data_IF_514927941224
#
_entry.id   IF_514927941224
#
_cell.length_a   1.000
_cell.length_b   1.000
_cell.length_c   1.000
_cell.angle_alpha   90.00
_cell.angle_beta   90.00
_cell.angle_gamma   90.00
#
_symmetry.space_group_name_H-M   'P 1'
#
loop_
_entity.id
_entity.type
_entity.pdbx_description
1 polymer ?
#
# COMPACT_ATOMS: atom_id res chain seq x y z
N UNK A 1 -0.23 1.51 -7.46
CA UNK A 1 -1.00 1.20 -5.89
C UNK A 1 -1.35 2.55 -5.66
N UNK A 2 -0.71 3.39 -5.34
CA UNK A 2 -1.39 4.77 -4.92
C UNK A 2 -2.82 5.10 -5.21
N UNK A 3 -2.94 5.28 -6.42
CA UNK A 3 -4.50 5.83 -7.15
C UNK A 3 -5.63 5.23 -5.99
N UNK A 4 -5.75 3.44 -5.45
CA UNK A 4 -6.34 2.98 -5.16
C UNK A 4 -7.20 3.62 -3.75
N UNK A 5 -6.30 3.99 -3.16
CA UNK A 5 -6.63 4.80 -2.12
C UNK A 5 -6.69 5.87 -2.39
N UNK A 6 -6.51 6.51 -2.47
CA UNK A 6 -7.30 8.23 -3.18
C UNK A 6 -8.81 7.96 -3.31
N UNK A 7 -9.17 7.20 -3.98
CA UNK A 7 -10.42 6.76 -3.80
C UNK A 7 -11.30 6.45 -2.84
N UNK A 8 -11.12 5.32 -1.74
CA UNK A 8 -11.24 5.33 -0.83
C UNK A 8 -11.25 6.49 0.09
N UNK A 9 -10.77 7.22 -0.15
CA UNK A 9 -10.47 8.48 1.05
C UNK A 9 -10.74 9.69 0.31
N UNK A 10 -11.42 9.34 -0.82
CA UNK A 10 -12.59 10.52 -1.77
C UNK A 10 -13.97 9.74 -0.77
N UNK A 11 -14.17 8.92 -0.81
CA UNK A 11 -15.50 8.04 -0.67
C UNK A 11 -15.84 8.60 0.72
N UNK A 12 -14.78 8.63 1.76
CA UNK A 12 -14.81 9.60 3.22
C UNK A 12 -14.98 11.20 3.01
N UNK A 13 -14.10 11.69 2.54
CA UNK A 13 -14.25 12.93 2.20
C UNK A 13 -15.23 13.77 1.36
N UNK A 14 -15.95 12.69 0.35
CA UNK A 14 -16.68 13.89 -0.22
C UNK A 14 -15.67 13.56 -2.05
N UNK A 15 -16.84 12.68 -2.79
CA UNK A 15 -16.26 13.37 -4.45
C UNK A 15 -16.28 14.90 -5.09
N UNK A 16 -14.98 15.88 -4.89
CA UNK A 16 -15.22 17.23 -5.79
C UNK A 16 -15.15 17.11 -7.04
N UNK A 17 -16.35 18.13 -7.55
CA UNK A 17 -16.60 17.81 -8.92
C UNK A 17 -16.04 19.07 -9.45
N UNK A 18 -15.16 19.05 -10.26
CA UNK A 18 -13.91 20.20 -10.96
C UNK A 18 -15.04 21.69 -11.15
N UNK A 19 -16.12 21.44 -11.87
CA UNK A 19 -16.93 22.45 -12.19
C UNK A 19 -17.50 23.11 -11.10
N UNK A 20 -18.70 22.85 -10.28
CA UNK A 20 -19.53 23.04 -9.30
C UNK A 20 -18.96 22.77 -8.43
N UNK A 21 -17.56 22.44 -7.77
CA UNK A 21 -16.96 22.70 -6.34
C UNK A 21 -17.69 21.95 -5.43
N UNK A 22 -19.23 20.93 -5.57
CA UNK A 22 -19.88 20.96 -5.12
C UNK A 22 -19.07 19.50 -4.21
N UNK A 23 -19.19 19.08 -3.29
CA UNK A 23 -18.78 17.23 -2.99
C UNK A 23 -19.96 16.03 -2.71
N UNK A 24 -19.79 15.21 -3.42
CA UNK A 24 -20.93 14.31 -3.88
C UNK A 24 -20.73 13.17 -2.84
N UNK A 25 -21.13 12.55 -2.25
CA UNK A 25 -21.48 11.29 -1.48
C UNK A 25 -20.81 9.91 -2.11
N UNK A 26 -20.44 8.61 -1.85
CA UNK A 26 -19.97 8.06 -2.49
C UNK A 26 -21.33 7.34 -3.12
N UNK A 27 -22.37 7.33 -2.51
CA UNK A 27 -23.72 6.94 -3.15
C UNK A 27 -24.15 7.61 -4.24
N UNK A 28 -24.13 9.04 -4.15
CA UNK A 28 -23.91 10.27 -5.39
C UNK A 28 -23.43 9.65 -6.52
N UNK A 29 -22.15 10.06 -5.89
CA UNK A 29 -20.74 9.64 -7.08
C UNK A 29 -21.31 7.98 -7.61
N UNK A 30 -21.34 7.13 -7.56
CA UNK A 30 -22.06 5.90 -7.75
C UNK A 30 -23.14 6.41 -9.06
N UNK A 31 -24.19 6.24 -8.65
CA UNK A 31 -24.77 7.36 -9.45
C UNK A 31 -24.92 8.10 -10.85
N UNK A 32 -24.14 9.08 -10.46
CA UNK A 32 -23.71 9.97 -11.64
C UNK A 32 -22.34 9.45 -12.20
N UNK A 33 -22.22 8.36 -12.12
CA UNK A 33 -20.97 7.43 -12.92
C UNK A 33 -19.54 8.07 -12.48
N UNK A 34 -19.58 8.82 -11.69
CA UNK A 34 -18.06 9.18 -10.63
C UNK A 34 -17.38 7.56 -10.11
N UNK A 35 -17.87 6.40 -9.70
CA UNK A 35 -17.02 5.55 -9.32
C UNK A 35 -18.17 4.02 -10.51
N UNK A 36 -16.86 3.21 -10.52
CA UNK A 36 -17.39 1.64 -11.12
C UNK A 36 -17.99 1.37 -10.00
N UNK A 37 -19.05 0.56 -10.21
CA UNK A 37 -20.04 0.12 -10.04
C UNK A 37 -19.50 -0.78 -8.78
N UNK A 38 -18.88 -1.83 -9.59
CA UNK A 38 -18.08 -2.76 -8.23
C UNK A 38 -17.09 -1.72 -6.85
N UNK A 39 -16.58 -0.67 -7.27
CA UNK A 39 -15.68 0.14 -6.31
C UNK A 39 -16.81 0.82 -5.89
N UNK A 40 -18.00 1.47 -5.65
CA UNK A 40 -18.72 2.17 -5.30
C UNK A 40 -19.64 1.04 -4.39
N UNK A 41 -20.17 0.03 -4.94
CA UNK A 41 -20.98 -0.78 -4.02
C UNK A 41 -19.67 -1.50 -2.73
N UNK A 42 -18.67 -1.69 -3.05
CA UNK A 42 -17.88 -2.06 -1.82
C UNK A 42 -17.59 -0.92 -0.60
N UNK A 43 -17.56 0.35 -0.95
CA UNK A 43 -17.24 1.29 -0.40
C UNK A 43 -18.96 1.48 0.67
N UNK A 44 -20.41 1.63 0.29
CA UNK A 44 -21.40 1.32 0.45
C UNK A 44 -21.41 0.52 1.68
N UNK A 45 -21.01 -0.99 1.30
CA UNK A 45 -20.98 -2.39 2.45
C UNK A 45 -20.26 -1.75 3.63
N UNK A 46 -19.25 -1.32 3.08
CA UNK A 46 -17.88 -0.96 4.32
C UNK A 46 -18.87 0.20 5.49
N UNK A 47 -19.32 1.24 4.58
CA UNK A 47 -19.73 2.81 5.46
C UNK A 47 -21.12 1.94 6.21
N UNK A 48 -21.79 1.21 5.53
CA UNK A 48 -23.29 0.95 6.08
C UNK A 48 -23.10 -0.28 7.39
N UNK A 49 -22.15 -1.23 7.39
CA UNK A 49 -21.86 -2.48 8.49
C UNK A 49 -20.68 -1.69 9.40
N UNK A 50 -20.06 -0.54 9.14
CA UNK A 50 -19.84 0.42 10.40
C UNK A 50 -20.15 1.32 11.15
N UNK A 51 -21.92 0.89 10.46
CA UNK A 51 -22.61 2.17 11.53
C UNK A 51 -23.68 2.85 10.35
N UNK A 52 -23.20 3.21 9.17
CA UNK A 52 -24.41 3.82 8.39
C UNK A 52 -23.06 5.02 7.25
N UNK A 53 -23.97 5.18 6.74
CA UNK A 53 -23.48 6.07 5.22
C UNK A 53 -23.03 7.76 5.46
N UNK A 54 -21.30 7.89 5.00
CA UNK A 54 -20.96 8.98 4.79
C UNK A 54 -21.30 10.44 3.60
N UNK A 55 -22.32 11.26 4.08
CA UNK A 55 -22.60 12.50 3.28
C UNK A 55 -21.37 13.43 3.98
N UNK A 56 -20.92 14.38 2.80
CA UNK A 56 -19.83 14.96 2.70
C UNK A 56 -20.52 16.35 3.80
N UNK A 57 -21.70 16.76 3.69
CA UNK A 57 -22.48 17.83 4.46
C UNK A 57 -22.81 17.46 5.65
N UNK A 58 -22.69 16.11 5.96
CA UNK A 58 -23.40 16.05 7.47
C UNK A 58 -21.84 15.73 8.54
N UNK A 59 -22.15 15.75 9.84
CA UNK A 59 -21.43 15.22 10.75
C UNK A 59 -21.62 14.12 11.12
N UNK A 60 -20.83 12.84 10.72
CA UNK A 60 -21.37 11.92 10.82
C UNK A 60 -21.37 10.69 10.28
N UNK A 61 -22.57 9.54 10.62
CA UNK A 61 -22.82 8.61 9.91
C UNK A 61 -24.46 9.11 9.89
N UNK A 62 -24.64 8.73 8.34
CA UNK A 62 -26.01 9.12 8.27
C UNK A 62 -26.76 7.23 7.80
N UNK A 63 -28.00 7.46 9.21
CA UNK A 63 -28.66 5.87 8.43
C UNK A 63 -29.62 5.46 7.14
N UNK A 64 -29.00 4.26 6.89
CA UNK A 64 -29.71 3.87 5.36
C UNK A 64 -31.04 4.26 5.23
N UNK A 65 -31.86 4.11 6.28
CA UNK A 65 -33.59 4.91 5.66
C UNK A 65 -33.40 6.59 5.57
N UNK A 66 -32.78 6.80 6.32
CA UNK A 66 -33.04 8.46 6.21
C UNK A 66 -32.15 9.48 4.68
N UNK A 67 -31.06 8.02 4.64
CA UNK A 67 -30.30 8.56 3.09
C UNK A 67 -31.29 8.03 1.93
N UNK A 68 -32.01 7.41 1.46
CA UNK A 68 -33.06 6.64 1.12
C UNK A 68 -34.32 8.09 0.95
N UNK A 69 -34.44 8.44 2.35
CA UNK A 69 -36.24 8.68 2.45
C UNK A 69 -35.20 10.74 1.51
N UNK A 70 -34.31 11.19 2.08
CA UNK A 70 -33.50 12.15 1.56
C UNK A 70 -33.18 11.85 -0.39
N UNK A 71 -33.39 10.77 -0.67
CA UNK A 71 -32.69 10.18 -2.45
C UNK A 71 -31.57 10.51 -2.60
N UNK A 72 -30.91 10.93 -1.47
CA UNK A 72 -29.32 10.48 -1.83
C UNK A 72 -28.64 9.05 -2.27
N UNK A 73 -29.14 8.07 -2.03
CA UNK A 73 -29.06 6.75 -2.31
C UNK A 73 -30.45 6.12 -2.99
N UNK A 74 -30.64 5.08 -4.17
CA UNK A 74 -31.38 4.79 -4.47
C UNK A 74 -32.32 3.39 -4.01
N UNK A 75 -33.24 2.75 -3.97
CA UNK A 75 -33.92 1.81 -3.57
C UNK A 75 -33.80 0.65 -3.66
N UNK A 76 -32.82 0.67 -5.07
CA UNK A 76 -32.48 -0.66 -5.78
C UNK A 76 -30.93 -0.97 -4.51
N UNK A 77 -29.91 -0.08 -4.46
CA UNK A 77 -28.74 -0.20 -3.73
C UNK A 77 -29.43 -0.32 -2.05
N UNK A 78 -29.95 0.23 -1.55
CA UNK A 78 -30.40 0.32 -0.02
C UNK A 78 -31.06 -1.50 0.00
N UNK A 79 -31.70 -1.62 -0.88
CA UNK A 79 -32.05 -3.18 -0.70
C UNK A 79 -30.82 -4.43 -0.68
N UNK A 80 -30.00 -4.22 -1.59
CA UNK A 80 -28.45 -4.51 -1.55
C UNK A 80 -27.86 -4.36 -0.71
N UNK A 81 -27.68 -3.19 -0.05
CA UNK A 81 -26.83 -3.21 1.24
C UNK A 81 -27.55 -4.03 2.34
N UNK A 82 -28.71 -4.02 2.87
CA UNK A 82 -29.64 -4.61 3.30
C UNK A 82 -29.45 -6.59 3.20
N UNK A 83 -29.46 -6.80 2.11
CA UNK A 83 -28.89 -8.18 2.27
C UNK A 83 -27.12 -8.41 2.27
N UNK A 84 -27.22 -8.53 3.45
CA UNK A 84 -25.77 -8.76 3.76
C UNK A 84 -25.11 -10.34 3.71
N UNK A 85 -26.21 -10.99 3.46
CA UNK A 85 -26.10 -12.46 2.90
C UNK A 85 -25.01 -12.50 1.85
N UNK A 86 -25.26 -11.28 0.42
CA UNK A 86 -25.56 -11.41 -0.83
C UNK A 86 -24.02 -10.83 -0.84
N UNK A 87 -23.33 -10.34 -0.21
CA UNK A 87 -22.02 -9.41 -0.46
C UNK A 87 -20.66 -10.14 -0.72
N UNK A 88 -20.31 -9.48 -1.84
CA UNK A 88 -19.03 -9.88 -2.80
C UNK A 88 -17.56 -9.99 -2.10
N UNK A 89 -17.32 -11.33 -2.11
CA UNK A 89 -16.02 -11.57 -1.18
C UNK A 89 -14.81 -10.81 -2.27
N UNK A 90 -14.63 -9.85 -1.88
CA UNK A 90 -13.54 -9.43 -2.56
C UNK A 90 -12.03 -9.30 -1.49
N UNK A 91 -12.10 -9.27 -0.30
CA UNK A 91 -11.22 -9.71 0.20
C UNK A 91 -10.31 -11.06 0.73
N UNK A 92 -9.13 -11.12 0.78
CA UNK A 92 -7.95 -12.35 0.91
C UNK A 92 -7.99 -12.28 2.59
N UNK A 93 -8.63 -13.44 3.12
CA UNK A 93 -7.92 -13.68 4.62
C UNK A 93 -6.67 -14.10 4.25
N UNK A 94 -5.97 -13.39 5.76
CA UNK A 94 -4.68 -13.51 6.23
C UNK A 94 -4.45 -15.01 6.37
N UNK A 95 -5.49 -15.36 7.33
CA UNK A 95 -5.10 -17.16 7.93
C UNK A 95 -5.29 -18.13 6.74
N UNK A 96 -6.32 -18.02 6.15
CA UNK A 96 -6.67 -19.43 5.22
C UNK A 96 -6.58 -19.17 4.08
N UNK A 97 -6.24 -17.95 3.62
CA UNK A 97 -6.06 -17.30 2.02
C UNK A 97 -7.11 -17.62 0.92
N UNK A 98 -8.65 -17.72 1.77
CA UNK A 98 -9.68 -17.76 0.82
C UNK A 98 -9.94 -16.21 0.36
N UNK A 99 -11.07 -16.54 0.01
CA UNK A 99 -11.97 -14.96 -0.41
C UNK A 99 -13.02 -14.61 0.89
N UNK A 100 -13.38 -13.27 1.09
CA UNK A 100 -13.92 -13.14 2.22
C UNK A 100 -14.89 -12.03 1.79
N UNK A 101 -15.77 -11.85 2.45
CA UNK A 101 -16.53 -10.31 2.46
C UNK A 101 -15.79 -9.60 3.42
N UNK A 102 -16.09 -8.10 3.40
CA UNK A 102 -15.93 -7.33 5.25
C UNK A 102 -16.86 -7.68 6.36
N UNK A 103 -17.96 -8.49 6.00
CA UNK A 103 -18.80 -9.04 7.44
C UNK A 103 -18.20 -9.81 7.93
N UNK A 104 -17.29 -11.14 6.97
CA UNK A 104 -16.82 -12.12 7.74
C UNK A 104 -15.70 -11.81 8.21
N UNK A 105 -14.71 -10.87 7.45
CA UNK A 105 -13.64 -10.28 8.30
C UNK A 105 -14.20 -9.76 9.57
N UNK A 106 -15.31 -8.61 10.00
CA UNK A 106 -15.81 -8.14 10.94
C UNK A 106 -16.32 -9.25 12.32
N UNK A 107 -16.86 -10.58 11.45
CA UNK A 107 -16.96 -11.40 12.45
C UNK A 107 -15.94 -12.15 13.43
N UNK A 108 -15.22 -12.47 12.13
CA UNK A 108 -13.50 -13.15 12.66
C UNK A 108 -12.64 -12.41 13.31
N UNK A 109 -13.12 -10.75 13.53
CA UNK A 109 -11.85 -9.99 13.72
C UNK A 109 -11.79 -9.94 15.72
N UNK A 110 -11.03 -9.51 16.72
CA UNK A 110 -11.00 -9.50 18.02
C UNK A 110 -10.89 -7.64 18.43
N UNK A 111 -11.87 -7.42 19.13
CA UNK A 111 -11.22 -6.41 19.08
C UNK A 111 -10.27 -6.37 20.61
N UNK A 112 -9.38 -5.24 20.56
CA UNK A 112 -7.97 -5.01 21.64
C UNK A 112 -8.46 -4.06 22.54
N UNK A 113 -8.14 -4.53 23.60
CA UNK A 113 -8.78 -4.40 25.35
C UNK A 113 -7.71 -2.87 25.42
N UNK A 114 -8.22 -1.38 25.45
CA UNK A 114 -7.07 -0.56 25.50
C UNK A 114 -7.28 0.54 24.43
N UNK A 115 -6.89 0.22 22.99
CA UNK A 115 -6.85 0.72 21.70
C UNK A 115 -7.98 1.00 21.21
N UNK A 116 -9.16 -0.32 21.01
CA UNK A 116 -10.36 0.08 20.33
C UNK A 116 -10.14 -0.37 19.11
N UNK A 117 -9.24 -1.16 19.02
CA UNK A 117 -9.01 -1.45 17.50
C UNK A 117 -9.36 -2.61 16.78
N UNK A 118 -9.83 -2.79 15.98
CA UNK A 118 -10.39 -4.54 15.49
C UNK A 118 -9.41 -4.66 14.50
N UNK A 119 -8.89 -5.85 15.10
CA UNK A 119 -8.02 -6.78 14.25
C UNK A 119 -8.47 -7.95 13.96
N UNK A 120 -7.71 -8.55 12.74
CA UNK A 120 -7.77 -9.72 11.92
C UNK A 120 -6.85 -11.05 12.18
N UNK A 121 -7.39 -12.15 12.45
CA UNK A 121 -5.94 -12.88 12.82
C UNK A 121 -4.90 -12.55 11.44
N UNK A 122 -3.54 -13.06 11.57
CA UNK A 122 -2.90 -13.50 11.04
C UNK A 122 -2.05 -14.81 10.62
N UNK A 123 -1.87 -15.60 9.26
CA UNK A 123 -0.84 -16.94 9.34
C UNK A 123 -0.22 -16.94 10.14
N UNK A 124 0.14 -18.38 11.27
CA UNK A 124 1.51 -18.26 11.88
C UNK A 124 2.58 -18.22 10.90
N UNK A 125 2.46 -18.95 9.43
CA UNK A 125 3.34 -19.07 8.72
C UNK A 125 3.78 -17.88 8.17
N UNK A 126 4.49 -17.26 7.70
CA UNK A 126 4.63 -16.10 7.11
C UNK A 126 5.14 -16.32 5.74
N UNK A 127 4.32 -16.26 5.01
CA UNK A 127 4.75 -16.41 3.00
C UNK A 127 5.68 -15.18 2.71
N UNK A 128 6.90 -15.60 3.40
CA UNK A 128 7.90 -14.93 2.94
C UNK A 128 7.68 -13.71 3.86
N UNK A 129 8.68 -12.92 4.81
CA UNK A 129 8.61 -11.92 5.32
C UNK A 129 9.02 -10.11 4.40
N UNK A 130 7.97 -8.94 5.13
CA UNK A 130 8.59 -8.24 4.16
C UNK A 130 10.40 -7.84 3.80
N UNK A 131 10.97 -7.70 2.74
CA UNK A 131 12.35 -7.75 2.45
C UNK A 131 12.54 -6.13 3.74
N UNK A 132 13.31 -6.55 4.92
CA UNK A 132 13.97 -5.13 5.84
C UNK A 132 14.98 -4.59 4.69
N UNK A 133 15.67 -3.93 4.24
CA UNK A 133 16.54 -3.34 4.02
C UNK A 133 17.90 -3.45 5.25
N UNK A 134 17.06 -2.90 6.10
CA UNK A 134 17.98 -3.48 7.78
C UNK A 134 17.92 -5.17 8.28
N UNK A 135 17.71 -5.94 7.68
CA UNK A 135 17.85 -7.34 8.14
C UNK A 135 19.07 -7.73 7.86
N UNK A 136 19.53 -7.29 8.24
CA UNK A 136 21.69 -7.71 8.02
C UNK A 136 21.66 -8.83 9.57
N UNK A 137 21.15 -9.60 9.11
CA UNK A 137 21.38 -11.10 9.54
C UNK A 137 21.30 -12.16 8.88
N UNK A 138 22.69 -12.26 8.20
CA UNK A 138 23.97 -12.55 8.66
C UNK A 138 23.75 -14.01 8.44
N UNK A 139 24.73 -14.05 6.59
CA UNK A 139 25.38 -15.49 6.34
C UNK A 139 24.54 -16.84 6.45
N UNK A 140 24.34 -17.77 5.13
CA UNK A 140 23.91 -18.54 4.77
C UNK A 140 23.65 -19.72 5.38
N UNK A 141 22.44 -20.37 5.84
CA UNK A 141 22.24 -21.74 6.48
C UNK A 141 21.36 -22.17 5.24
N UNK A 142 22.12 -22.65 3.92
CA UNK A 142 21.50 -23.79 3.05
C UNK A 142 22.40 -24.74 4.10
N UNK A 143 21.96 -25.55 4.74
CA UNK A 143 21.87 -26.70 5.14
C UNK A 143 22.42 -27.86 4.37
N UNK A 144 23.71 -27.91 3.71
CA UNK A 144 23.63 -29.45 3.05
C UNK A 144 25.52 -29.17 2.43
N UNK A 145 26.42 -28.45 2.24
CA UNK A 145 27.82 -28.57 2.07
C UNK A 145 28.62 -29.36 2.86
N UNK A 146 28.64 -30.83 2.65
CA UNK A 146 29.49 -31.43 3.03
C UNK A 146 31.21 -30.87 2.90
N UNK A 147 32.31 -30.99 3.96
CA UNK A 147 33.66 -30.67 3.27
C UNK A 147 34.53 -31.51 3.59
N UNK A 148 34.63 -32.27 2.08
CA UNK A 148 35.80 -32.61 1.64
C UNK A 148 36.38 -32.51 0.34
N UNK A 149 37.00 -31.84 -0.08
CA UNK A 149 37.83 -31.67 -1.65
C UNK A 149 39.18 -30.77 -1.39
N UNK A 150 39.98 -31.42 -1.38
CA UNK A 150 41.52 -30.86 -1.02
C UNK A 150 41.93 -30.06 -2.24
N UNK A 151 42.57 -28.90 -1.32
CA UNK A 151 43.43 -27.94 -2.16
C UNK A 151 44.43 -28.52 -3.57
N UNK A 152 44.75 -27.60 -4.01
CA UNK A 152 46.02 -28.07 -5.51
C UNK A 152 45.79 -28.61 -6.35
N UNK A 153 46.04 -28.15 -7.57
CA UNK A 153 46.33 -28.99 -8.61
C UNK A 153 46.63 -27.60 -10.17
N UNK A 154 48.06 -27.28 -10.44
CA UNK A 154 47.92 -26.57 -11.21
C UNK A 154 48.21 -27.02 -12.76
N UNK A 155 47.71 -26.31 -13.79
CA UNK A 155 48.46 -26.58 -15.29
C UNK A 155 48.29 -27.93 -15.77
N UNK A 156 48.06 -27.79 -16.87
CA UNK A 156 48.76 -28.29 -17.97
C UNK A 156 47.62 -29.21 -18.95
N UNK A 157 48.39 -28.63 -20.41
CA UNK A 157 47.39 -29.53 -22.09
C UNK A 157 47.49 -30.32 -21.83
N UNK A 158 46.53 -31.34 -23.02
CA UNK A 158 47.33 -32.44 -24.01
C UNK A 158 45.88 -32.99 -24.50
N UNK A 159 44.94 -32.98 -25.25
CA UNK A 159 45.71 -33.22 -26.90
C UNK A 159 44.90 -35.17 -27.26
N UNK A 160 44.10 -34.96 -27.94
CA UNK A 160 43.73 -36.37 -28.86
C UNK A 160 42.96 -37.37 -28.01
N UNK A 161 42.30 -37.94 -28.12
CA UNK A 161 41.90 -38.82 -29.97
C UNK A 161 40.38 -39.54 -29.81
N UNK A 162 39.84 -40.14 -30.27
CA UNK A 162 39.86 -40.56 -31.90
C UNK A 162 38.29 -40.90 -32.11
N UNK A 163 37.73 -40.41 -33.65
CA UNK A 163 37.26 -41.35 -34.77
C UNK A 163 36.29 -42.31 -34.49
N UNK A 164 35.03 -42.61 -35.08
CA UNK A 164 34.30 -42.14 -36.45
C UNK A 164 33.11 -43.08 -36.58
N UNK A 165 32.21 -42.70 -37.28
CA UNK A 165 31.20 -43.36 -38.51
C UNK A 165 29.73 -42.96 -37.62
N UNK A 166 28.96 -42.00 -38.46
CA UNK A 166 28.61 -42.09 -39.88
C UNK A 166 27.40 -41.52 -40.58
N UNK A 167 27.45 -40.99 -41.30
CA UNK A 167 26.21 -40.53 -41.86
C UNK A 167 24.74 -39.53 -40.98
N UNK A 168 24.71 -38.48 -41.81
CA UNK A 168 24.84 -37.69 -43.15
C UNK A 168 23.18 -37.49 -43.42
N UNK A 169 22.71 -36.18 -42.82
CA UNK A 169 22.09 -35.49 -43.46
C UNK A 169 21.94 -33.32 -43.03
N UNK A 170 22.60 -32.96 -44.82
CA UNK A 170 22.86 -31.90 -44.82
C UNK A 170 21.61 -30.66 -44.60
N UNK A 171 21.81 -29.85 -44.12
CA UNK A 171 21.35 -28.56 -44.04
C UNK A 171 21.48 -27.23 -43.75
N UNK A 172 21.75 -26.65 -44.50
CA UNK A 172 22.41 -25.23 -44.72
C UNK A 172 21.31 -24.59 -43.71
N UNK A 173 22.09 -23.97 -42.75
CA UNK A 173 21.45 -22.69 -42.26
C UNK A 173 21.99 -21.52 -41.36
N UNK A 174 22.41 -20.56 -42.20
CA UNK A 174 23.05 -19.23 -42.43
C UNK A 174 22.45 -18.55 -41.05
N UNK A 175 22.85 -17.82 -39.69
CA UNK A 175 22.31 -17.12 -38.34
C UNK A 175 22.46 -15.53 -39.52
N UNK A 176 21.60 -14.87 -39.19
CA UNK A 176 21.13 -13.31 -39.57
C UNK A 176 21.42 -12.64 -37.75
N UNK A 177 22.05 -12.02 -38.01
CA UNK A 177 21.72 -11.10 -36.39
C UNK A 177 20.60 -10.62 -36.65
N UNK A 178 19.68 -10.40 -35.33
CA UNK A 178 19.00 -9.53 -35.11
C UNK A 178 19.13 -9.03 -33.41
N UNK A 179 19.95 -8.00 -33.22
CA UNK A 179 20.11 -7.44 -31.91
C UNK A 179 19.27 -6.67 -31.17
N UNK A 180 18.82 -7.60 -29.96
CA UNK A 180 17.91 -7.09 -29.23
C UNK A 180 18.14 -5.65 -28.59
N UNK A 181 17.38 -4.95 -28.53
CA UNK A 181 18.23 -3.50 -27.29
C UNK A 181 17.97 -3.59 -26.22
N UNK A 182 19.14 -3.05 -25.61
CA UNK A 182 19.37 -3.01 -24.45
C UNK A 182 19.52 -1.47 -24.29
N UNK A 183 18.62 -0.99 -23.36
CA UNK A 183 18.63 0.29 -23.08
C UNK A 183 19.20 0.50 -21.73
N UNK A 184 20.65 0.79 -22.50
CA UNK A 184 21.41 1.11 -21.45
C UNK A 184 22.15 2.63 -21.23
N UNK A 185 21.42 2.97 -20.01
CA UNK A 185 21.90 4.73 -19.65
C UNK A 185 23.27 4.68 -19.70
N UNK A 186 23.77 6.02 -20.36
CA UNK A 186 24.84 5.99 -20.28
C UNK A 186 24.90 7.45 -19.28
N UNK A 187 25.73 7.55 -18.52
CA UNK A 187 26.27 8.87 -17.73
C UNK A 187 27.60 9.64 -18.67
N UNK A 188 26.57 10.74 -19.22
CA UNK A 188 27.84 11.66 -19.62
C UNK A 188 28.10 12.69 -18.76
N UNK A 189 29.40 12.31 -18.85
CA UNK A 189 30.34 13.65 -18.15
C UNK A 189 30.71 15.04 -19.03
N UNK A 190 29.90 15.67 -18.45
CA UNK A 190 29.89 17.27 -18.44
C UNK A 190 30.89 18.46 -17.73
N UNK A 191 31.58 19.09 -18.16
CA UNK A 191 32.41 19.89 -17.55
C UNK A 191 31.77 21.21 -16.21
N UNK A 192 33.22 20.96 -15.41
CA UNK A 192 32.72 21.36 -14.28
C UNK A 192 33.05 22.97 -14.62
N UNK A 193 32.16 23.84 -13.99
CA UNK A 193 32.45 25.47 -13.87
C UNK A 193 32.46 25.39 -12.49
N UNK A 194 33.83 25.54 -11.37
CA UNK A 194 33.90 25.75 -10.36
C UNK A 194 33.07 27.04 -9.52
N UNK A 195 32.33 26.59 -8.42
CA UNK A 195 32.32 27.55 -7.56
C UNK A 195 33.25 27.43 -6.63
N UNK A 196 33.67 28.25 -5.67
CA UNK A 196 34.44 28.10 -4.40
C UNK A 196 33.64 28.14 -3.26
N UNK A 197 34.14 26.80 -2.52
CA UNK A 197 33.54 26.72 -1.32
C UNK A 197 33.61 27.64 -0.28
N UNK A 198 34.72 28.67 -0.34
CA UNK A 198 34.73 29.95 0.59
C UNK A 198 33.45 30.61 0.60
N UNK A 199 32.64 31.40 -0.60
CA UNK A 199 31.47 31.43 -0.66
C UNK A 199 30.23 31.26 0.22
N UNK A 200 30.36 30.10 0.16
CA UNK A 200 29.11 29.70 0.41
C UNK A 200 28.77 29.62 2.36
N UNK A 201 30.17 29.90 3.10
CA UNK A 201 30.67 29.90 4.54
C UNK A 201 30.74 31.01 5.10
N UNK A 202 30.78 32.43 4.24
CA UNK A 202 30.30 33.83 4.43
C UNK A 202 28.95 33.77 4.72
N UNK A 203 28.11 33.24 3.91
CA UNK A 203 26.55 33.30 3.66
C UNK A 203 25.92 32.53 5.13
N UNK A 204 26.69 31.44 5.74
CA UNK A 204 25.97 31.10 6.71
C UNK A 204 26.32 31.95 8.01
N UNK A 205 26.93 32.63 8.26
CA UNK A 205 27.38 33.44 8.93
C UNK A 205 26.90 34.84 9.80
N UNK A 206 26.23 35.20 8.44
CA UNK A 206 24.77 36.21 8.50
C UNK A 206 23.87 35.86 9.06
N UNK A 207 23.43 34.82 8.71
CA UNK A 207 22.18 34.47 8.99
C UNK A 207 21.69 34.06 10.57
N UNK A 208 23.07 34.00 11.36
CA UNK A 208 23.30 33.29 12.78
C UNK A 208 23.32 34.66 13.75
N UNK A 209 23.20 36.20 13.64
CA UNK A 209 23.08 37.22 14.65
C UNK A 209 21.85 38.17 14.35
N UNK A 210 20.54 37.37 13.95
CA UNK A 210 19.61 38.21 14.53
C UNK A 210 18.24 37.23 14.41
N UNK A 211 18.10 36.89 15.46
CA UNK A 211 17.16 36.92 16.44
C UNK A 211 17.24 36.90 18.06
N UNK A 212 17.37 37.59 18.98
CA UNK A 212 16.87 37.52 20.25
C UNK A 212 15.48 37.17 20.76
N UNK A 213 15.74 36.37 22.01
CA UNK A 213 14.33 36.56 23.18
C UNK A 213 13.43 37.44 23.04
N UNK A 214 12.13 36.56 23.34
CA UNK A 214 11.13 37.17 24.35
C UNK A 214 10.40 35.75 24.88
N UNK A 215 10.15 35.02 25.46
CA UNK A 215 9.62 35.30 26.85
C UNK A 215 7.91 35.36 26.75
N UNK A 216 6.98 34.36 26.52
CA UNK A 216 5.58 34.54 27.54
C UNK A 216 5.36 33.13 28.64
N UNK A 217 5.19 32.90 29.28
CA UNK A 217 4.20 32.02 30.41
C UNK A 217 2.86 31.90 30.65
N UNK A 218 2.43 30.55 30.11
CA UNK A 218 0.93 30.36 30.82
C UNK A 218 1.08 29.13 31.32
N UNK A 219 0.65 29.43 32.82
CA UNK A 219 0.23 29.14 33.64
C UNK A 219 -0.74 27.20 33.54
N UNK A 220 -0.58 26.25 34.50
CA UNK A 220 -1.12 25.31 35.11
C UNK A 220 -2.62 25.80 35.41
N UNK A 221 -3.85 25.01 34.76
CA UNK A 221 -4.27 24.44 35.37
C UNK A 221 -5.09 23.50 35.17
N UNK A 222 -4.89 22.20 36.39
CA UNK A 222 -5.17 20.85 36.46
C UNK A 222 -6.97 20.60 36.80
N UNK A 223 -7.37 20.46 36.05
CA UNK A 223 -9.03 20.25 36.45
C UNK A 223 -9.32 18.50 36.83
N UNK A 224 -9.50 18.80 38.34
CA UNK A 224 -10.23 17.41 38.80
C UNK A 224 -11.60 17.28 38.75
N UNK A 225 -12.11 15.58 38.44
CA UNK A 225 -13.10 15.59 38.36
C UNK A 225 -13.63 15.47 39.65
N UNK A 226 -14.90 15.97 40.27
CA UNK A 226 -15.90 15.82 41.36
C UNK A 226 -17.10 14.68 40.30
N UNK A 227 -17.37 13.72 41.07
CA UNK A 227 -18.23 12.94 41.05
C UNK A 227 -18.56 11.94 42.29
N UNK A 228 -19.09 12.54 43.75
CA UNK A 228 -20.00 11.77 44.41
C UNK A 228 -21.14 10.60 44.18
N UNK A 229 -21.12 9.22 44.64
CA UNK A 229 -22.32 8.40 44.38
C UNK A 229 -23.54 9.16 45.34
N UNK A 230 -24.37 8.55 44.13
CA UNK A 230 -25.85 8.52 45.09
C UNK A 230 -26.19 7.25 45.09
N UNK A 231 -27.35 6.71 45.92
CA UNK A 231 -27.17 5.90 46.52
C UNK A 231 -28.56 4.73 45.41
#
# INVERSE_FOLDING_TARGET
MVDRINLAQKAFNGFEDPRTKNKMSAAQALKKGWLYYEAGQRFLEVQYLTGGLIEPEVTGRVPLDVAVNKGTLDARTAQKLRDVSGYSKYLTCPKTKLKISYKDAMDRSMIEEGSGLRLLEASSQSSKGLYSPYSVSGSGSASGSRPDSRTGSRSGSRRGSFDATGSGFSTNFSPSSFSSTSYGRRYNAGLQSGLSMDELAQALTSLAMGRNCSSEERIFTTIQPNYSPVA
#
